data_IF_444432086247
#
_entry.id   IF_444432086247
#
_cell.length_a   1.000
_cell.length_b   1.000
_cell.length_c   1.000
_cell.angle_alpha   90.00
_cell.angle_beta   90.00
_cell.angle_gamma   90.00
#
_symmetry.space_group_name_H-M   'P 1'
#
loop_
_entity.id
_entity.type
_entity.pdbx_description
1 polymer ?
#
# COMPACT_ATOMS: atom_id res chain seq x y z
N UNK A 1 -28.75 13.24 32.63
CA UNK A 1 -29.97 12.54 31.57
C UNK A 1 -29.50 11.65 30.50
N UNK A 2 -29.02 10.37 31.03
CA UNK A 2 -28.20 9.30 30.29
C UNK A 2 -28.64 8.57 29.55
N UNK A 3 -29.52 8.52 27.60
CA UNK A 3 -29.86 7.45 26.97
C UNK A 3 -28.59 6.75 27.02
N UNK A 4 -29.19 5.21 26.90
CA UNK A 4 -28.26 4.38 26.57
C UNK A 4 -28.22 4.30 25.06
N UNK A 5 -26.96 4.10 24.20
CA UNK A 5 -26.67 3.51 22.81
C UNK A 5 -27.16 2.13 22.94
N UNK A 6 -28.07 1.74 22.95
CA UNK A 6 -28.86 0.09 22.48
C UNK A 6 -28.83 0.06 20.76
N UNK A 7 -27.78 -0.04 20.20
CA UNK A 7 -27.81 -0.79 18.78
C UNK A 7 -28.79 -1.92 18.70
N UNK A 8 -30.36 -1.82 18.24
CA UNK A 8 -31.02 -2.58 18.00
C UNK A 8 -30.63 -3.23 16.95
N UNK A 9 -30.44 -3.49 16.41
CA UNK A 9 -30.57 -4.85 14.96
C UNK A 9 -32.70 -4.14 14.78
N UNK A 10 -32.61 -3.28 13.90
CA UNK A 10 -34.40 -3.82 13.69
C UNK A 10 -34.49 -5.06 12.67
N UNK A 11 -34.07 -6.05 13.95
CA UNK A 11 -35.06 -6.92 13.49
C UNK A 11 -36.35 -6.79 13.89
N UNK A 12 -37.34 -6.51 13.31
CA UNK A 12 -38.77 -6.67 13.36
C UNK A 12 -38.76 -7.87 13.78
N UNK A 13 -39.17 -8.58 15.21
CA UNK A 13 -39.34 -9.23 16.07
C UNK A 13 -40.98 -9.92 15.26
N UNK A 14 -40.43 -10.88 14.59
CA UNK A 14 -41.91 -12.09 14.25
C UNK A 14 -41.98 -12.73 15.56
N UNK A 15 -43.39 -12.64 16.04
CA UNK A 15 -44.02 -13.73 16.39
C UNK A 15 -44.01 -14.74 15.62
N UNK A 16 -43.63 -16.24 15.89
CA UNK A 16 -43.93 -17.50 14.84
C UNK A 16 -45.57 -17.47 15.32
N UNK A 17 -46.42 -17.18 14.29
CA UNK A 17 -47.69 -17.46 13.50
C UNK A 17 -47.32 -18.52 12.80
N UNK A 18 -47.69 -19.74 13.05
CA UNK A 18 -48.20 -20.74 12.21
C UNK A 18 -48.50 -20.34 10.75
N UNK A 19 -47.80 -20.01 9.81
CA UNK A 19 -48.67 -20.31 8.54
C UNK A 19 -48.03 -21.11 7.26
N UNK A 20 -49.23 -22.57 7.47
CA UNK A 20 -48.62 -23.10 5.92
C UNK A 20 -49.64 -22.37 5.10
N UNK A 21 -49.15 -21.87 3.82
CA UNK A 21 -49.73 -20.83 3.07
C UNK A 21 -50.43 -19.44 2.99
N UNK A 22 -49.40 -18.84 3.47
CA UNK A 22 -49.49 -17.09 2.70
C UNK A 22 -48.84 -17.09 2.01
N UNK A 23 -48.93 -16.69 0.71
CA UNK A 23 -47.82 -16.02 -0.45
C UNK A 23 -46.85 -15.29 0.04
N UNK A 24 -45.44 -15.51 -0.03
CA UNK A 24 -44.13 -15.27 0.59
C UNK A 24 -44.31 -13.50 0.43
N UNK A 25 -43.97 -12.39 1.46
CA UNK A 25 -43.97 -11.30 1.29
C UNK A 25 -43.70 -10.79 -0.04
N UNK A 26 -43.75 -10.00 -0.92
CA UNK A 26 -43.00 -9.37 -2.10
C UNK A 26 -41.91 -8.07 -1.32
N UNK A 27 -41.94 -8.06 0.05
CA UNK A 27 -40.77 -7.04 1.03
C UNK A 27 -39.97 -8.32 2.19
N UNK A 28 -39.66 -9.22 1.62
CA UNK A 28 -39.60 -11.04 2.36
C UNK A 28 -38.18 -10.17 2.17
N UNK A 29 -37.45 -9.47 3.60
CA UNK A 29 -35.50 -9.33 3.02
C UNK A 29 -35.11 -10.72 3.02
N UNK A 30 -35.34 -11.58 3.41
CA UNK A 30 -35.00 -12.92 3.85
C UNK A 30 -34.69 -14.00 2.09
N UNK A 31 -35.42 -13.25 1.45
CA UNK A 31 -35.76 -13.69 0.12
C UNK A 31 -34.85 -12.97 -1.26
N UNK A 32 -34.72 -11.57 -0.64
CA UNK A 32 -33.78 -10.82 -1.77
C UNK A 32 -32.27 -11.37 -2.16
N UNK A 33 -32.09 -11.78 -3.53
CA UNK A 33 -30.50 -12.10 -3.78
C UNK A 33 -29.94 -10.88 -4.26
N UNK A 34 -28.72 -10.94 -4.52
CA UNK A 34 -27.89 -10.13 -5.14
C UNK A 34 -28.60 -9.25 -6.31
N UNK A 35 -28.13 -7.77 -5.78
CA UNK A 35 -28.90 -7.44 -7.65
C UNK A 35 -28.65 -7.24 -8.67
N UNK A 36 -27.54 -8.40 -8.91
CA UNK A 36 -26.65 -8.93 -10.03
C UNK A 36 -27.04 -10.12 -10.46
N UNK A 37 -28.35 -10.68 -11.54
CA UNK A 37 -28.31 -11.37 -12.06
C UNK A 37 -27.63 -11.51 -13.46
N UNK A 38 -27.42 -13.19 -13.99
CA UNK A 38 -26.99 -13.34 -15.11
C UNK A 38 -27.49 -14.85 -15.80
N UNK A 39 -27.77 -15.07 -16.93
CA UNK A 39 -28.29 -16.27 -17.29
C UNK A 39 -28.12 -17.88 -16.71
N UNK A 40 -26.58 -17.74 -16.83
CA UNK A 40 -25.55 -18.73 -16.51
C UNK A 40 -25.75 -19.54 -15.03
N UNK A 41 -26.36 -18.11 -14.20
CA UNK A 41 -26.94 -18.73 -12.67
C UNK A 41 -27.89 -19.94 -12.30
N UNK A 42 -28.49 -20.52 -13.07
CA UNK A 42 -29.69 -21.26 -13.42
C UNK A 42 -29.02 -22.98 -14.12
N UNK A 43 -27.94 -22.35 -14.48
CA UNK A 43 -27.14 -23.83 -14.48
C UNK A 43 -26.03 -24.08 -13.71
N UNK A 44 -25.76 -23.21 -12.77
CA UNK A 44 -24.88 -23.73 -11.52
C UNK A 44 -25.48 -24.60 -10.40
N UNK A 45 -24.34 -25.96 -10.13
CA UNK A 45 -24.51 -27.37 -10.09
C UNK A 45 -24.38 -27.38 -8.59
N UNK A 46 -25.21 -27.51 -7.73
CA UNK A 46 -25.19 -27.39 -6.01
C UNK A 46 -25.50 -28.67 -5.35
N UNK A 47 -23.86 -28.82 -4.57
CA UNK A 47 -23.90 -29.43 -3.75
C UNK A 47 -24.49 -29.48 -2.31
N UNK A 48 -25.84 -29.44 -1.57
CA UNK A 48 -26.27 -28.80 -0.26
C UNK A 48 -25.71 -30.04 0.58
N UNK A 49 -25.54 -29.22 1.49
CA UNK A 49 -25.64 -29.69 3.02
C UNK A 49 -24.44 -30.51 3.42
N UNK A 50 -23.59 -30.45 2.44
CA UNK A 50 -21.92 -30.83 3.31
C UNK A 50 -21.74 -31.19 4.52
N UNK A 51 -21.44 -31.76 4.94
CA UNK A 51 -21.20 -31.72 6.92
C UNK A 51 -19.70 -31.53 6.95
N UNK A 52 -18.97 -30.68 7.70
CA UNK A 52 -17.64 -29.88 7.72
C UNK A 52 -17.19 -29.92 8.96
N UNK A 53 -18.35 -29.94 10.20
CA UNK A 53 -17.88 -29.99 11.43
C UNK A 53 -19.10 -30.82 12.30
N UNK A 54 -18.88 -31.23 13.47
CA UNK A 54 -19.87 -31.59 14.62
C UNK A 54 -20.05 -30.38 15.32
N UNK A 55 -21.24 -30.06 15.56
CA UNK A 55 -21.87 -29.02 16.80
C UNK A 55 -22.94 -29.39 17.18
N UNK A 56 -22.81 -28.84 18.41
CA UNK A 56 -23.86 -29.64 19.99
C UNK A 56 -25.07 -30.76 19.38
N UNK A 57 -26.02 -29.91 18.78
CA UNK A 57 -27.05 -30.72 18.72
C UNK A 57 -26.90 -31.37 16.79
N UNK A 58 -26.20 -31.47 16.10
CA UNK A 58 -25.96 -31.77 15.03
C UNK A 58 -24.84 -31.82 13.82
N UNK A 59 -24.91 -31.35 13.12
CA UNK A 59 -23.35 -31.30 12.01
C UNK A 59 -23.92 -29.47 11.15
N UNK A 60 -22.66 -29.03 11.57
CA UNK A 60 -22.44 -27.37 10.34
C UNK A 60 -22.79 -28.08 8.95
N UNK A 61 -23.08 -27.24 8.07
CA UNK A 61 -23.07 -28.08 6.71
C UNK A 61 -22.70 -27.00 5.82
N UNK A 62 -22.47 -27.36 4.75
CA UNK A 62 -21.84 -26.21 3.20
C UNK A 62 -22.80 -26.48 2.54
N UNK A 63 -22.91 -25.40 1.25
CA UNK A 63 -23.18 -25.56 0.14
C UNK A 63 -21.77 -25.18 -0.68
N UNK A 64 -21.77 -26.06 -1.84
CA UNK A 64 -20.95 -26.03 -2.89
C UNK A 64 -21.59 -25.56 -3.97
N UNK A 65 -21.15 -24.53 -4.68
CA UNK A 65 -21.94 -24.12 -6.01
C UNK A 65 -20.56 -24.30 -7.02
N UNK A 66 -20.96 -25.38 -7.88
CA UNK A 66 -19.92 -24.90 -9.33
C UNK A 66 -20.40 -24.69 -10.01
N UNK A 67 -19.20 -23.99 -11.03
CA UNK A 67 -19.42 -23.47 -12.09
C UNK A 67 -20.30 -24.24 -13.12
N UNK A 68 -21.42 -23.87 -13.90
CA UNK A 68 -21.55 -24.58 -15.61
C UNK A 68 -20.71 -24.83 -16.39
N UNK A 69 -20.45 -26.32 -16.86
CA UNK A 69 -19.73 -27.05 -17.41
C UNK A 69 -17.95 -27.60 -16.54
N UNK A 70 -18.22 -27.31 -15.74
CA UNK A 70 -16.89 -27.68 -14.73
C UNK A 70 -16.47 -28.98 -15.44
N UNK A 71 -15.31 -29.16 -15.68
CA UNK A 71 -14.81 -30.75 -15.88
C UNK A 71 -14.20 -31.84 -15.06
N UNK A 72 -14.53 -32.71 -14.94
CA UNK A 72 -13.88 -33.75 -13.88
C UNK A 72 -12.66 -33.50 -13.31
N UNK A 73 -12.24 -33.31 -12.16
CA UNK A 73 -10.68 -33.18 -12.02
C UNK A 73 -10.21 -31.63 -12.08
N UNK A 74 -11.24 -31.29 -12.65
CA UNK A 74 -10.75 -29.92 -13.11
C UNK A 74 -10.96 -28.84 -11.77
N UNK A 75 -9.53 -27.68 -11.09
CA UNK A 75 -9.76 -27.25 -10.09
C UNK A 75 -10.14 -25.75 -9.89
N UNK A 76 -10.69 -24.85 -9.44
CA UNK A 76 -11.48 -23.70 -9.40
C UNK A 76 -10.61 -23.20 -8.17
N UNK A 77 -10.58 -21.96 -7.81
CA UNK A 77 -10.52 -20.80 -6.73
C UNK A 77 -12.48 -20.71 -6.38
N UNK A 78 -11.70 -20.97 -5.16
CA UNK A 78 -13.61 -20.76 -4.35
C UNK A 78 -13.53 -19.53 -3.38
N UNK A 79 -14.90 -18.88 -3.19
CA UNK A 79 -14.99 -17.98 -2.54
C UNK A 79 -16.37 -18.43 -1.40
N UNK A 80 -15.57 -18.10 -0.12
CA UNK A 80 -16.55 -18.60 0.75
C UNK A 80 -16.99 -16.99 1.42
N UNK A 81 -18.51 -17.63 1.27
CA UNK A 81 -19.79 -16.47 2.03
C UNK A 81 -19.91 -16.68 3.38
N UNK A 82 -19.25 -15.73 4.41
CA UNK A 82 -18.90 -16.60 5.53
C UNK A 82 -20.34 -15.76 6.59
N UNK A 83 -20.94 -16.86 7.61
CA UNK A 83 -21.69 -16.57 8.40
C UNK A 83 -21.19 -16.34 9.52
N UNK A 84 -21.94 -16.21 10.93
CA UNK A 84 -21.44 -16.01 11.56
C UNK A 84 -22.38 -16.00 13.11
N UNK A 85 -23.36 -16.28 12.74
CA UNK A 85 -25.02 -16.17 13.55
C UNK A 85 -25.43 -17.39 13.50
N UNK A 86 -25.40 -18.07 15.04
CA UNK A 86 -26.38 -19.66 14.86
C UNK A 86 -27.93 -18.53 14.66
N UNK A 87 -28.82 -19.72 13.47
CA UNK A 87 -30.03 -19.25 13.58
C UNK A 87 -30.66 -19.47 15.23
N UNK A 88 -32.22 -18.74 15.60
CA UNK A 88 -32.61 -18.57 16.50
C UNK A 88 -33.61 -19.87 16.40
N UNK A 89 -34.52 -20.48 16.99
CA UNK A 89 -35.10 -21.68 17.60
C UNK A 89 -36.29 -21.04 16.31
N UNK A 90 -36.73 -21.97 14.88
CA UNK A 90 -38.02 -21.96 14.22
C UNK A 90 -37.22 -20.73 12.85
N UNK A 91 -35.69 -20.10 12.73
CA UNK A 91 -35.59 -19.31 12.03
C UNK A 91 -34.95 -19.83 11.15
N UNK A 92 -34.73 -19.89 9.97
CA UNK A 92 -33.87 -20.33 8.64
C UNK A 92 -32.37 -19.95 8.83
N UNK A 93 -32.03 -21.00 8.51
CA UNK A 93 -30.78 -20.89 8.32
C UNK A 93 -29.47 -19.91 7.42
N UNK A 94 -29.46 -18.61 7.90
CA UNK A 94 -28.77 -17.93 7.04
C UNK A 94 -28.14 -18.36 5.71
N UNK A 95 -27.46 -19.69 5.55
CA UNK A 95 -26.91 -20.25 4.43
C UNK A 95 -27.91 -20.40 3.33
N UNK A 96 -29.81 -20.60 3.41
CA UNK A 96 -30.59 -20.54 2.81
C UNK A 96 -31.31 -18.90 2.51
N UNK A 97 -30.89 -17.90 3.28
CA UNK A 97 -31.29 -16.73 2.39
C UNK A 97 -30.97 -16.83 0.96
N UNK A 98 -31.88 -15.82 0.76
CA UNK A 98 -31.29 -14.94 -0.62
C UNK A 98 -30.20 -15.14 -1.31
N UNK A 99 -29.91 -13.82 -0.28
CA UNK A 99 -28.36 -12.95 -0.45
C UNK A 99 -27.51 -14.18 -0.44
N UNK A 100 -27.21 -15.35 0.59
CA UNK A 100 -26.60 -16.36 0.34
C UNK A 100 -26.46 -17.70 -0.23
N UNK A 101 -27.87 -17.52 -1.16
CA UNK A 101 -27.72 -18.55 -2.49
C UNK A 101 -27.56 -18.14 -3.52
N UNK A 102 -28.09 -16.76 -3.91
CA UNK A 102 -27.39 -15.66 -5.01
C UNK A 102 -26.43 -15.71 -5.84
N UNK A 103 -25.88 -15.27 -4.33
CA UNK A 103 -24.11 -14.63 -4.13
C UNK A 103 -23.09 -15.54 -4.91
N UNK A 104 -23.31 -16.85 -4.51
CA UNK A 104 -22.66 -18.19 -4.55
C UNK A 104 -22.95 -18.69 -5.85
N UNK A 105 -24.26 -18.37 -5.98
CA UNK A 105 -24.24 -18.78 -7.85
C UNK A 105 -23.87 -17.74 -8.81
N UNK A 106 -23.69 -16.51 -8.65
CA UNK A 106 -23.20 -15.39 -9.04
C UNK A 106 -21.57 -15.51 -9.54
N UNK A 107 -20.96 -15.97 -8.44
CA UNK A 107 -19.60 -15.90 -8.81
C UNK A 107 -19.47 -17.44 -9.32
N UNK A 108 -20.34 -18.50 -9.04
CA UNK A 108 -20.57 -19.82 -9.81
C UNK A 108 -20.62 -19.29 -11.25
N UNK A 109 -21.47 -18.68 -11.97
CA UNK A 109 -21.47 -18.33 -13.19
C UNK A 109 -20.43 -17.28 -13.65
N UNK A 110 -19.09 -16.98 -12.66
CA UNK A 110 -18.37 -16.88 -13.57
C UNK A 110 -17.02 -17.51 -12.99
N UNK A 111 -17.25 -18.87 -12.92
CA UNK A 111 -15.81 -19.55 -13.17
C UNK A 111 -15.62 -19.80 -11.81
N UNK A 112 -15.68 -19.28 -10.82
CA UNK A 112 -15.16 -19.58 -8.86
C UNK A 112 -16.35 -20.68 -8.58
N UNK A 113 -16.11 -21.29 -7.56
CA UNK A 113 -16.51 -22.22 -6.66
C UNK A 113 -17.08 -21.56 -5.75
N UNK A 114 -18.46 -21.40 -5.55
CA UNK A 114 -19.35 -20.83 -4.59
C UNK A 114 -19.54 -22.09 -2.99
N UNK A 115 -19.19 -20.94 -2.00
CA UNK A 115 -19.08 -21.70 -0.40
C UNK A 115 -19.99 -20.99 0.06
N UNK A 116 -21.39 -21.21 0.53
CA UNK A 116 -22.20 -20.98 2.09
C UNK A 116 -21.92 -21.97 2.95
N UNK A 117 -22.16 -21.51 4.31
CA UNK A 117 -21.68 -21.80 5.14
C UNK A 117 -22.87 -21.82 6.46
N UNK A 118 -22.87 -23.04 7.54
CA UNK A 118 -23.53 -22.56 8.55
C UNK A 118 -22.85 -22.20 9.60
N UNK A 119 -23.57 -21.45 10.65
CA UNK A 119 -22.08 -20.96 11.92
C UNK A 119 -22.76 -21.25 12.98
N UNK A 120 -22.54 -21.98 14.40
CA UNK A 120 -23.21 -21.75 15.71
C UNK A 120 -22.74 -20.61 16.22
N UNK A 121 -22.01 -19.59 15.50
CA UNK A 121 -21.99 -18.45 16.19
C UNK A 121 -20.51 -18.72 16.36
N UNK A 122 -19.57 -19.72 16.17
CA UNK A 122 -18.49 -20.25 17.02
C UNK A 122 -17.25 -19.71 16.40
N UNK A 123 -16.01 -19.14 16.78
CA UNK A 123 -15.01 -19.06 15.72
C UNK A 123 -14.78 -20.40 15.53
N UNK A 124 -14.57 -21.58 16.25
CA UNK A 124 -15.30 -22.58 15.58
C UNK A 124 -14.78 -23.27 14.83
N UNK A 125 -16.33 -22.67 14.51
CA UNK A 125 -16.74 -23.17 13.19
C UNK A 125 -16.12 -22.84 11.74
N UNK A 126 -15.45 -21.27 11.86
CA UNK A 126 -14.87 -21.23 10.93
C UNK A 126 -13.43 -21.57 10.80
N UNK A 127 -12.96 -21.74 11.28
CA UNK A 127 -11.73 -22.62 11.84
C UNK A 127 -11.83 -23.63 11.47
N UNK A 128 -12.76 -24.88 11.81
CA UNK A 128 -13.25 -25.84 11.37
C UNK A 128 -13.73 -25.93 9.76
N UNK A 129 -14.59 -24.88 9.30
CA UNK A 129 -14.66 -24.88 7.72
C UNK A 129 -13.33 -25.12 6.71
N UNK A 130 -12.35 -24.16 7.47
CA UNK A 130 -11.19 -23.98 6.36
C UNK A 130 -10.16 -25.34 6.73
N UNK A 131 -10.28 -25.89 7.83
CA UNK A 131 -9.55 -27.13 8.16
C UNK A 131 -10.31 -28.22 7.01
N UNK A 132 -11.61 -28.08 6.91
CA UNK A 132 -12.56 -29.20 6.45
C UNK A 132 -11.92 -28.59 4.73
N UNK A 133 -11.77 -27.49 4.49
CA UNK A 133 -11.12 -26.82 3.17
C UNK A 133 -10.15 -28.11 2.87
N UNK A 134 -8.90 -27.69 3.91
CA UNK A 134 -7.90 -28.02 3.54
C UNK A 134 -7.68 -29.49 3.19
N UNK A 135 -8.58 -30.60 3.95
CA UNK A 135 -8.51 -31.80 3.90
C UNK A 135 -8.89 -32.50 2.92
N UNK A 136 -10.43 -31.89 2.72
CA UNK A 136 -11.56 -32.40 1.00
C UNK A 136 -11.93 -31.58 -0.02
N UNK A 137 -11.40 -30.54 0.48
CA UNK A 137 -11.83 -29.37 -0.04
C UNK A 137 -11.63 -29.73 -2.25
N UNK A 138 -10.27 -30.41 -2.11
CA UNK A 138 -10.04 -31.05 -3.84
C UNK A 138 -11.17 -31.56 -4.19
N UNK A 139 -11.92 -32.46 -3.20
CA UNK A 139 -12.82 -34.02 -3.60
C UNK A 139 -14.18 -33.11 -3.99
N UNK A 140 -14.29 -31.31 -3.81
CA UNK A 140 -15.16 -30.68 -4.40
C UNK A 140 -14.86 -29.35 -5.61
N UNK A 141 -13.49 -29.81 -5.89
CA UNK A 141 -13.01 -29.34 -7.20
C UNK A 141 -12.38 -27.82 -6.63
N UNK A 142 -12.05 -27.52 -5.31
CA UNK A 142 -11.55 -26.24 -4.79
C UNK A 142 -10.14 -26.71 -4.83
N UNK A 143 -10.23 -25.10 -6.06
CA UNK A 143 -8.19 -25.34 -5.21
C UNK A 143 -8.10 -24.25 -3.87
N UNK A 144 -7.54 -25.38 -3.30
CA UNK A 144 -7.45 -24.69 -1.55
C UNK A 144 -6.43 -23.67 -1.65
N UNK A 145 -5.34 -23.33 -2.50
CA UNK A 145 -4.56 -22.55 -2.58
C UNK A 145 -4.89 -20.86 -3.14
N UNK A 146 -5.99 -21.12 -3.77
CA UNK A 146 -6.60 -19.83 -4.05
C UNK A 146 -8.41 -19.29 -3.94
N UNK A 147 -8.03 -19.14 -2.31
CA UNK A 147 -9.42 -19.04 -1.53
C UNK A 147 -9.80 -17.56 -1.24
N UNK A 148 -11.04 -17.40 -1.49
CA UNK A 148 -11.31 -15.66 -1.61
C UNK A 148 -12.29 -15.79 -0.32
N UNK A 149 -12.82 -14.54 0.93
CA UNK A 149 -13.86 -14.56 1.90
C UNK A 149 -14.18 -13.32 1.26
N UNK A 150 -15.88 -13.88 1.66
CA UNK A 150 -16.94 -12.28 1.69
C UNK A 150 -17.35 -12.34 3.02
N UNK A 151 -17.66 -11.10 3.51
CA UNK A 151 -18.58 -11.30 4.74
C UNK A 151 -19.49 -9.62 4.53
N UNK A 152 -20.32 -9.98 5.45
CA UNK A 152 -21.18 -8.74 5.03
C UNK A 152 -21.99 -8.27 6.48
N UNK A 153 -22.34 -7.02 6.74
CA UNK A 153 -22.76 -6.47 8.00
C UNK A 153 -21.84 -6.72 8.84
N UNK A 154 -22.94 -7.48 10.22
CA UNK A 154 -21.96 -8.17 11.14
C UNK A 154 -21.61 -9.56 10.96
N UNK A 155 -21.35 -10.14 9.93
CA UNK A 155 -20.56 -11.24 9.75
C UNK A 155 -18.98 -10.35 9.95
N UNK A 156 -18.88 -9.20 9.37
CA UNK A 156 -17.43 -8.68 9.32
C UNK A 156 -16.55 -8.92 10.30
N UNK A 157 -17.21 -8.66 11.37
CA UNK A 157 -16.25 -8.66 12.73
C UNK A 157 -15.35 -9.75 12.93
N UNK A 158 -16.15 -10.95 13.36
CA UNK A 158 -15.77 -12.30 13.38
C UNK A 158 -14.62 -13.03 12.30
N UNK A 159 -15.46 -12.91 11.00
CA UNK A 159 -14.49 -13.00 9.80
C UNK A 159 -13.19 -12.46 9.58
N UNK A 160 -12.92 -10.37 9.93
CA UNK A 160 -12.46 -10.17 9.58
C UNK A 160 -10.60 -10.45 10.97
N UNK A 161 -11.54 -10.88 12.58
CA UNK A 161 -10.62 -11.17 13.45
C UNK A 161 -9.76 -12.81 12.64
N UNK A 162 -10.75 -13.20 12.68
CA UNK A 162 -10.28 -14.81 11.46
C UNK A 162 -9.55 -14.27 10.71
N UNK A 163 -9.27 -13.73 9.72
CA UNK A 163 -8.41 -13.23 8.65
C UNK A 163 -7.07 -12.64 9.16
N UNK A 164 -7.01 -11.76 10.13
CA UNK A 164 -5.81 -11.18 10.65
C UNK A 164 -5.31 -12.04 11.70
N UNK A 165 -5.79 -13.31 11.99
CA UNK A 165 -5.66 -14.30 13.00
C UNK A 165 -4.42 -15.45 12.57
N UNK A 166 -3.31 -15.87 13.74
CA UNK A 166 -1.84 -16.48 13.02
C UNK A 166 -2.80 -17.67 12.44
N UNK A 167 -3.80 -18.31 12.91
CA UNK A 167 -4.90 -19.46 12.26
C UNK A 167 -5.44 -19.17 11.27
N UNK A 168 -5.19 -18.26 10.28
CA UNK A 168 -5.88 -17.89 9.36
C UNK A 168 -5.52 -19.17 8.00
N UNK A 169 -6.29 -19.58 6.87
CA UNK A 169 -6.09 -20.18 6.14
C UNK A 169 -4.79 -19.90 5.17
N UNK A 170 -3.80 -19.79 5.07
CA UNK A 170 -2.89 -19.44 3.76
C UNK A 170 -3.26 -19.56 2.22
N UNK A 171 -4.20 -20.48 2.20
CA UNK A 171 -5.14 -20.47 0.86
C UNK A 171 -5.54 -19.66 0.66
N UNK A 172 -6.07 -18.13 1.66
CA UNK A 172 -6.97 -17.58 1.08
C UNK A 172 -5.76 -16.06 0.83
N UNK A 173 -6.24 -15.68 0.14
CA UNK A 173 -5.41 -14.68 -1.05
C UNK A 173 -6.65 -13.52 -2.05
N UNK A 174 -7.48 -12.91 -0.74
CA UNK A 174 -8.27 -11.92 -1.32
C UNK A 174 -9.58 -12.19 0.00
N UNK A 175 -9.69 -10.70 0.20
CA UNK A 175 -11.50 -10.60 1.35
C UNK A 175 -12.19 -9.28 0.50
N UNK A 176 -13.73 -9.58 0.51
CA UNK A 176 -14.20 -8.56 0.38
C UNK A 176 -15.54 -8.30 1.52
N UNK A 177 -15.12 -7.58 1.77
CA UNK A 177 -15.93 -7.01 3.29
C UNK A 177 -16.78 -5.38 2.88
N UNK A 178 -18.29 -6.16 3.41
CA UNK A 178 -19.63 -5.04 3.22
C UNK A 178 -19.97 -4.32 4.41
N UNK A 179 -19.92 -2.93 3.96
CA UNK A 179 -21.20 -2.47 5.44
C UNK A 179 -20.95 -2.81 6.74
N UNK A 180 -19.63 -3.76 7.30
CA UNK A 180 -19.72 -3.73 8.63
C UNK A 180 -18.95 -2.64 9.83
N UNK A 181 -18.82 -3.12 10.86
CA UNK A 181 -18.07 -2.44 11.70
C UNK A 181 -16.84 -2.36 11.79
N UNK A 182 -15.57 -0.97 11.59
CA UNK A 182 -14.83 -1.28 11.45
C UNK A 182 -14.13 -1.84 12.61
N UNK A 183 -12.21 -2.73 12.05
CA UNK A 183 -11.76 -3.41 13.32
C UNK A 183 -10.47 -2.60 13.10
N UNK A 184 -9.64 -3.02 14.41
CA UNK A 184 -8.40 -2.03 14.34
C UNK A 184 -7.11 -3.46 14.22
N UNK A 185 -5.94 -3.01 13.52
CA UNK A 185 -5.25 -3.84 12.83
C UNK A 185 -4.38 -4.61 14.37
N UNK A 186 -3.21 -5.20 14.21
CA UNK A 186 -2.44 -5.27 12.83
C UNK A 186 -3.32 -5.87 11.87
N UNK A 187 -2.90 -5.56 10.30
CA UNK A 187 -3.96 -5.62 9.36
C UNK A 187 -2.39 -6.13 8.34
N UNK A 188 -2.74 -7.59 7.88
CA UNK A 188 -1.41 -8.32 6.90
C UNK A 188 -1.42 -7.50 5.50
N UNK A 189 -0.01 -7.91 5.28
CA UNK A 189 0.78 -6.90 4.11
C UNK A 189 0.36 -7.79 2.82
N UNK A 190 0.25 -9.04 2.70
CA UNK A 190 -0.05 -9.98 1.89
C UNK A 190 -1.53 -10.55 2.07
N UNK A 191 -2.36 -9.56 2.42
CA UNK A 191 -3.91 -9.86 2.16
C UNK A 191 -4.84 -8.66 1.30
N UNK A 192 -4.83 -8.68 -0.12
CA UNK A 192 -5.84 -7.58 -0.89
C UNK A 192 -7.32 -7.65 -0.25
N UNK A 193 -7.78 -6.63 0.44
CA UNK A 193 -9.32 -6.14 0.74
C UNK A 193 -9.70 -5.16 -0.13
N UNK A 194 -11.12 -5.17 -0.53
CA UNK A 194 -11.60 -4.86 -1.23
C UNK A 194 -13.11 -4.55 0.04
N UNK A 195 -13.16 -3.13 0.81
CA UNK A 195 -14.01 -2.79 1.47
C UNK A 195 -15.25 -1.83 1.24
N UNK A 196 -16.74 -2.08 1.21
CA UNK A 196 -17.46 -1.30 0.85
C UNK A 196 -17.46 -0.82 2.39
N UNK A 197 -17.95 0.70 2.40
CA UNK A 197 -18.72 1.58 3.25
C UNK A 197 -20.16 1.95 2.60
N UNK A 198 -21.04 1.73 3.50
CA UNK A 198 -22.53 2.21 3.22
C UNK A 198 -22.55 3.70 3.60
N UNK A 199 -23.31 4.52 2.91
CA UNK A 199 -23.53 5.83 3.51
C UNK A 199 -24.03 6.08 4.93
N UNK A 200 -25.37 4.99 4.72
CA UNK A 200 -26.00 5.24 5.79
C UNK A 200 -25.19 4.94 7.16
N UNK A 201 -23.77 4.20 7.41
CA UNK A 201 -23.34 3.87 7.99
C UNK A 201 -21.86 3.83 8.71
N UNK A 202 -21.65 5.40 7.91
CA UNK A 202 -20.59 6.47 8.18
C UNK A 202 -20.16 6.25 9.74
N UNK A 203 -21.41 6.90 10.79
CA UNK A 203 -21.74 7.52 11.64
C UNK A 203 -21.43 6.36 12.95
N UNK A 204 -20.68 6.42 13.61
CA UNK A 204 -20.58 5.17 14.60
C UNK A 204 -19.72 4.08 14.51
N UNK A 205 -19.26 3.46 13.11
CA UNK A 205 -18.74 2.16 12.93
C UNK A 205 -17.28 2.46 12.32
N UNK A 206 -16.54 3.52 13.07
CA UNK A 206 -15.11 3.95 13.24
C UNK A 206 -14.42 3.94 11.83
N UNK A 207 -14.87 4.40 10.40
CA UNK A 207 -14.03 4.16 9.06
C UNK A 207 -13.29 4.82 9.13
N UNK A 208 -13.02 6.07 10.31
CA UNK A 208 -11.47 7.15 10.24
C UNK A 208 -10.75 6.14 10.79
N UNK A 209 -10.59 5.04 11.75
CA UNK A 209 -9.56 4.76 12.58
C UNK A 209 -9.35 3.37 11.73
N UNK A 210 -10.29 2.63 10.76
CA UNK A 210 -9.90 1.86 9.72
C UNK A 210 -9.07 2.41 8.62
N UNK A 211 -9.32 3.42 8.30
CA UNK A 211 -8.34 4.18 7.30
C UNK A 211 -6.71 4.36 7.68
N UNK A 212 -6.85 4.89 8.99
CA UNK A 212 -5.51 5.21 9.52
C UNK A 212 -4.83 4.33 9.64
N UNK A 213 -5.63 2.91 10.41
CA UNK A 213 -5.06 1.19 10.36
C UNK A 213 -3.86 0.70 9.19
N UNK A 214 -5.12 1.53 8.25
CA UNK A 214 -4.90 0.33 6.66
C UNK A 214 -3.51 1.26 6.03
N UNK A 215 -3.48 2.96 6.34
CA UNK A 215 -1.98 3.13 6.56
C UNK A 215 -0.85 3.03 7.32
N UNK A 216 -0.64 3.15 8.76
CA UNK A 216 0.37 2.49 9.56
C UNK A 216 0.22 1.43 9.19
N UNK A 217 -0.14 0.39 8.77
CA UNK A 217 -0.36 -1.28 8.19
C UNK A 217 0.43 -1.01 7.12
N UNK A 218 0.65 0.17 6.06
CA UNK A 218 0.62 -0.34 4.54
C UNK A 218 -0.19 -1.54 4.61
N UNK A 219 -1.19 -1.94 4.68
CA UNK A 219 -1.78 -2.79 3.98
C UNK A 219 -2.56 -2.95 2.53
N UNK A 220 -2.88 -3.56 1.94
CA UNK A 220 -2.98 -3.56 0.56
C UNK A 220 -4.76 -3.42 -0.04
N UNK A 221 -5.31 -2.74 0.98
CA UNK A 221 -6.74 -2.65 1.26
C UNK A 221 -7.21 -1.32 0.31
N UNK A 222 -8.29 -1.62 -0.77
CA UNK A 222 -9.12 -0.32 -1.44
C UNK A 222 -9.82 -0.34 -0.16
N UNK A 223 -10.70 0.87 0.34
CA UNK A 223 -11.78 1.05 1.09
C UNK A 223 -12.68 1.82 -0.04
N UNK A 224 -13.85 1.82 -0.62
CA UNK A 224 -14.55 2.40 -0.79
C UNK A 224 -15.84 2.96 -0.69
N UNK A 225 -16.20 4.02 -0.47
CA UNK A 225 -17.42 4.58 -0.12
C UNK A 225 -18.61 4.34 -1.44
N UNK A 226 -19.59 4.15 -0.51
CA UNK A 226 -20.94 3.31 -1.55
C UNK A 226 -21.74 5.14 -1.17
N UNK A 227 -21.81 6.08 -1.73
CA UNK A 227 -22.47 7.55 -1.98
C UNK A 227 -23.77 7.05 -2.58
N UNK A 228 -24.30 7.17 -1.68
CA UNK A 228 -25.78 7.19 -2.06
C UNK A 228 -26.38 5.78 -2.27
N UNK A 229 -25.70 4.71 -1.30
CA UNK A 229 -25.83 3.29 -1.24
C UNK A 229 -26.30 3.27 0.35
N UNK A 230 -27.16 2.31 0.66
CA UNK A 230 -27.38 2.25 1.79
C UNK A 230 -26.86 1.07 2.12
N UNK A 231 -27.01 0.43 3.59
CA UNK A 231 -27.02 -0.67 4.01
C UNK A 231 -27.42 -2.00 3.40
N UNK A 232 -26.85 -2.87 2.97
CA UNK A 232 -27.52 -3.97 2.43
C UNK A 232 -27.00 -3.62 1.16
N UNK A 233 -26.75 -2.74 0.20
CA UNK A 233 -27.34 -1.73 -1.39
C UNK A 233 -27.21 -3.52 -2.05
N UNK A 234 -26.29 -4.59 -1.77
CA UNK A 234 -25.80 -5.84 -3.25
C UNK A 234 -27.38 -6.27 -3.10
N UNK A 235 -28.33 -6.44 -2.20
CA UNK A 235 -29.29 -6.82 -2.32
C UNK A 235 -30.65 -6.05 -2.43
N UNK A 236 -30.72 -4.72 -1.95
CA UNK A 236 -31.74 -3.56 -1.58
C UNK A 236 -31.78 -2.61 -2.72
N UNK A 237 -30.80 -2.52 -3.17
CA UNK A 237 -30.74 -1.02 -4.27
C UNK A 237 -30.03 -1.64 -5.57
N UNK A 238 -31.55 -2.24 -6.35
CA UNK A 238 -31.22 -2.73 -7.70
C UNK A 238 -31.48 -1.60 -8.61
N UNK A 239 -30.71 -0.92 -8.66
CA UNK A 239 -29.82 0.48 -9.74
C UNK A 239 -28.77 0.33 -10.24
N UNK A 240 -28.13 1.18 -11.10
CA UNK A 240 -26.84 0.98 -12.05
C UNK A 240 -26.04 0.77 -10.78
N UNK A 241 -25.71 1.60 -9.77
CA UNK A 241 -24.96 1.92 -8.61
C UNK A 241 -24.34 0.95 -7.74
N UNK A 242 -26.21 0.23 -7.09
CA UNK A 242 -25.72 -0.91 -6.61
C UNK A 242 -25.43 -2.56 -7.60
N UNK A 243 -25.54 -2.73 -8.94
CA UNK A 243 -25.01 -3.10 -9.89
C UNK A 243 -23.64 -3.05 -10.20
N UNK A 244 -23.20 -1.73 -9.96
CA UNK A 244 -21.18 -1.23 -10.36
C UNK A 244 -21.16 -1.60 -9.10
N UNK A 245 -21.15 -1.94 -7.97
CA UNK A 245 -20.47 -2.42 -6.42
C UNK A 245 -20.35 -3.54 -6.32
N UNK A 246 -21.27 -4.77 -6.99
CA UNK A 246 -21.32 -6.11 -7.32
C UNK A 246 -20.14 -6.39 -8.84
N UNK A 247 -19.85 -5.68 -9.60
CA UNK A 247 -19.97 -6.00 -10.87
C UNK A 247 -17.85 -5.81 -10.44
N UNK A 248 -18.01 -4.47 -9.17
CA UNK A 248 -16.31 -4.34 -8.52
C UNK A 248 -16.09 -5.41 -8.15
N UNK A 249 -16.56 -6.01 -7.33
CA UNK A 249 -16.30 -7.08 -6.86
C UNK A 249 -16.03 -8.70 -7.51
N UNK A 250 -16.62 -8.56 -8.72
CA UNK A 250 -16.74 -9.30 -9.55
C UNK A 250 -14.99 -9.36 -10.45
N UNK A 251 -14.71 -7.79 -10.82
CA UNK A 251 -13.67 -7.89 -11.53
C UNK A 251 -12.24 -7.72 -10.08
N UNK A 252 -12.91 -7.66 -8.86
CA UNK A 252 -11.63 -7.34 -7.46
C UNK A 252 -11.33 -9.12 -7.74
N UNK A 253 -12.04 -9.89 -7.60
CA UNK A 253 -11.90 -11.32 -7.24
C UNK A 253 -11.08 -12.13 -8.83
N UNK A 254 -11.57 -11.47 -9.85
CA UNK A 254 -10.42 -11.55 -10.68
C UNK A 254 -9.12 -11.59 -10.72
N UNK A 255 -8.31 -10.67 -9.93
CA UNK A 255 -8.01 -9.71 -10.07
C UNK A 255 -6.95 -10.23 -9.60
N UNK A 256 -7.40 -10.72 -8.16
CA UNK A 256 -6.60 -11.29 -7.03
C UNK A 256 -6.54 -12.52 -7.12
N UNK A 257 -7.24 -13.63 -7.52
CA UNK A 257 -7.84 -14.94 -7.41
C UNK A 257 -7.52 -15.38 -9.23
N UNK A 258 -7.34 -15.24 -10.07
CA UNK A 258 -7.36 -15.85 -11.50
C UNK A 258 -5.63 -15.75 -11.25
N UNK A 259 -5.19 -17.18 -11.84
CA UNK A 259 -3.86 -17.06 -12.03
C UNK A 259 -3.44 -15.71 -12.86
N UNK A 260 -2.01 -15.13 -12.87
CA UNK A 260 -1.59 -13.80 -13.07
C UNK A 260 -1.18 -14.23 -14.69
N UNK A 261 -1.55 -14.12 -15.86
CA UNK A 261 -1.49 -14.76 -17.13
C UNK A 261 0.21 -13.95 -17.58
N UNK A 262 0.97 -14.67 -18.24
CA UNK A 262 1.89 -14.81 -18.86
C UNK A 262 2.31 -13.26 -19.42
N UNK A 263 2.78 -11.77 -18.52
CA UNK A 263 2.93 -11.06 -18.93
C UNK A 263 3.15 -11.01 -20.12
N UNK A 264 3.02 -10.52 -21.20
CA UNK A 264 3.57 -10.05 -22.34
C UNK A 264 4.37 -8.96 -22.46
N UNK A 265 4.57 -8.44 -21.46
CA UNK A 265 5.87 -7.29 -21.53
C UNK A 265 7.16 -8.22 -20.76
N UNK A 266 8.42 -7.90 -20.89
CA UNK A 266 9.74 -8.03 -20.40
C UNK A 266 9.70 -7.05 -19.45
N UNK A 267 10.71 -7.93 -18.15
CA UNK A 267 10.86 -7.55 -16.93
C UNK A 267 12.24 -6.05 -17.92
N UNK A 268 12.34 -5.04 -16.80
CA UNK A 268 13.12 -3.88 -16.93
C UNK A 268 13.98 -3.66 -15.54
N UNK A 269 15.26 -3.86 -16.04
CA UNK A 269 16.29 -3.67 -14.89
C UNK A 269 16.21 -2.34 -14.57
N UNK A 270 16.46 -1.73 -15.40
CA UNK A 270 16.85 -0.49 -15.51
C UNK A 270 15.35 0.58 -14.49
N UNK A 271 13.88 -0.10 -15.07
CA UNK A 271 12.75 0.37 -14.83
C UNK A 271 12.30 -0.23 -13.12
N UNK A 272 13.13 -1.33 -12.87
CA UNK A 272 13.20 -2.16 -11.42
C UNK A 272 14.40 -0.86 -10.66
N UNK A 273 15.44 -0.73 -11.25
CA UNK A 273 16.06 -0.09 -10.77
C UNK A 273 15.61 1.93 -10.31
N UNK A 274 15.03 2.02 -11.14
CA UNK A 274 14.64 3.59 -11.12
C UNK A 274 13.11 3.42 -9.64
N UNK A 275 12.46 2.13 -9.94
CA UNK A 275 11.35 2.09 -8.94
C UNK A 275 12.18 1.88 -7.14
N UNK A 276 13.17 1.00 -7.27
CA UNK A 276 13.74 0.55 -6.00
C UNK A 276 14.64 2.12 -5.51
N UNK A 277 14.92 2.88 -5.91
CA UNK A 277 16.14 3.88 -5.60
C UNK A 277 14.95 4.61 -4.56
N UNK A 278 13.50 4.40 -4.29
CA UNK A 278 13.08 5.55 -3.94
C UNK A 278 11.82 4.47 -2.73
N UNK A 279 12.24 3.03 -3.04
CA UNK A 279 11.66 2.44 -1.85
C UNK A 279 12.44 1.57 -1.05
N UNK A 280 14.05 1.00 -1.80
CA UNK A 280 14.62 -0.62 -1.07
C UNK A 280 15.96 0.17 -1.89
N UNK A 281 16.98 1.15 -1.12
CA UNK A 281 18.03 1.48 -1.88
C UNK A 281 19.42 -0.13 -2.23
N UNK A 282 18.82 -0.82 -0.73
CA UNK A 282 19.87 -1.93 -0.78
C UNK A 282 19.20 -3.01 -2.09
N UNK A 283 18.00 -3.00 -2.97
CA UNK A 283 18.00 -3.68 -3.68
C UNK A 283 18.23 -3.26 -5.08
N UNK A 284 17.82 -1.58 -5.25
CA UNK A 284 18.95 -0.35 -5.95
C UNK A 284 20.49 -0.89 -6.44
N UNK A 285 20.92 -1.07 -5.17
CA UNK A 285 22.18 -1.44 -5.16
C UNK A 285 23.03 -2.45 -5.96
N UNK A 286 22.02 -3.50 -5.77
CA UNK A 286 22.15 -5.04 -6.01
C UNK A 286 21.89 -4.93 -8.05
N UNK A 287 20.77 -4.62 -7.95
CA UNK A 287 20.39 -3.94 -9.69
C UNK A 287 21.31 -3.23 -10.36
N UNK A 288 21.87 -2.03 -9.76
CA UNK A 288 22.73 -1.16 -10.37
C UNK A 288 24.29 -1.85 -10.62
N UNK A 289 24.52 -2.79 -9.65
CA UNK A 289 25.80 -3.55 -10.15
C UNK A 289 25.57 -3.99 -11.22
N UNK A 290 24.17 -5.42 -11.15
CA UNK A 290 24.22 -6.04 -11.93
C UNK A 290 23.95 -5.24 -13.42
N UNK A 291 23.27 -4.23 -13.70
CA UNK A 291 23.53 -3.22 -14.54
C UNK A 291 24.98 -2.93 -15.62
N UNK A 292 25.76 -2.58 -14.45
CA UNK A 292 27.01 -2.30 -15.08
C UNK A 292 28.06 -3.63 -15.06
N UNK A 293 28.15 -4.47 -14.60
CA UNK A 293 28.46 -5.90 -15.21
C UNK A 293 28.13 -6.36 -16.64
N UNK A 294 26.76 -6.17 -16.53
CA UNK A 294 26.66 -6.20 -18.54
C UNK A 294 27.09 -5.06 -19.14
N UNK A 295 26.66 -4.18 -18.87
CA UNK A 295 27.32 -2.97 -19.62
C UNK A 295 28.40 -1.99 -18.87
N UNK A 296 29.64 -2.60 -18.74
CA UNK A 296 30.35 -2.13 -18.19
C UNK A 296 31.04 -0.58 -18.71
N UNK A 297 30.79 0.03 -20.11
CA UNK A 297 30.61 1.50 -20.31
C UNK A 297 29.56 2.10 -20.19
N UNK A 298 28.25 1.37 -19.82
CA UNK A 298 27.46 2.66 -19.69
C UNK A 298 27.86 3.51 -18.84
N UNK A 299 28.11 5.20 -18.73
CA UNK A 299 28.10 5.97 -17.79
C UNK A 299 26.96 6.81 -17.48
N UNK A 300 25.68 6.40 -17.94
CA UNK A 300 24.70 6.61 -16.82
C UNK A 300 24.15 5.68 -15.73
N UNK A 301 24.63 4.27 -16.10
CA UNK A 301 24.54 3.26 -15.08
C UNK A 301 26.14 3.23 -13.97
N UNK A 302 27.15 3.60 -14.58
CA UNK A 302 27.96 4.03 -13.83
C UNK A 302 27.75 4.61 -12.43
N UNK A 303 27.68 6.14 -13.51
CA UNK A 303 27.00 6.93 -12.23
C UNK A 303 25.82 6.89 -11.72
N UNK A 304 24.74 6.45 -11.46
CA UNK A 304 23.65 6.13 -10.71
C UNK A 304 24.40 4.94 -9.59
N UNK A 305 25.15 3.79 -9.72
CA UNK A 305 25.51 3.08 -9.48
C UNK A 305 27.15 3.59 -8.01
N UNK A 306 27.69 4.79 -8.99
CA UNK A 306 28.69 5.05 -8.10
C UNK A 306 28.12 6.10 -6.92
N UNK A 307 26.88 6.98 -7.52
CA UNK A 307 26.10 8.03 -7.04
C UNK A 307 25.37 7.08 -5.35
N UNK A 308 24.95 6.29 -5.70
CA UNK A 308 24.04 5.15 -5.12
C UNK A 308 25.35 4.81 -3.56
N UNK A 309 25.92 4.12 -4.29
CA UNK A 309 26.86 4.01 -3.08
C UNK A 309 27.92 4.91 -2.28
N UNK A 310 28.42 5.82 -2.88
CA UNK A 310 28.86 7.22 -2.02
C UNK A 310 27.31 7.67 -1.10
N UNK A 311 26.33 7.49 -1.79
CA UNK A 311 25.16 7.80 -0.23
C UNK A 311 25.25 6.71 0.85
N UNK A 312 25.22 5.57 0.01
CA UNK A 312 25.61 4.79 1.17
C UNK A 312 26.73 4.73 1.87
N UNK A 313 27.51 5.55 1.93
CA UNK A 313 29.01 5.51 2.32
C UNK A 313 30.14 4.82 1.93
N UNK A 314 29.79 3.57 1.02
CA UNK A 314 30.41 2.51 0.16
C UNK A 314 31.92 3.38 -0.46
N UNK A 315 32.67 3.94 0.08
CA UNK A 315 33.21 5.02 -0.87
C UNK A 315 34.57 4.54 -1.74
N UNK A 316 34.80 3.34 -1.12
CA UNK A 316 36.21 2.65 -1.78
C UNK A 316 35.32 2.36 -3.13
N UNK A 317 34.13 1.36 -2.74
CA UNK A 317 33.84 1.17 -4.61
C UNK A 317 33.19 1.80 -5.15
N UNK A 318 32.10 2.79 -4.57
CA UNK A 318 32.52 4.63 -5.18
C UNK A 318 33.85 5.20 -6.16
N UNK A 319 34.50 5.14 -5.79
CA UNK A 319 35.97 5.98 -6.53
C UNK A 319 36.06 4.66 -7.40
N UNK A 320 36.15 3.52 -7.33
CA UNK A 320 35.88 2.58 -8.53
C UNK A 320 35.57 2.72 -9.81
N UNK A 321 34.34 3.32 -9.22
CA UNK A 321 33.26 3.08 -10.27
C UNK A 321 33.05 4.33 -10.78
N UNK A 322 33.66 5.88 -9.89
CA UNK A 322 33.77 6.77 -10.64
C UNK A 322 35.22 6.86 -11.81
N UNK A 323 35.99 5.96 -11.16
CA UNK A 323 37.79 5.83 -11.88
C UNK A 323 36.78 5.04 -13.57
N UNK A 324 35.90 4.02 -13.50
CA UNK A 324 35.80 3.52 -14.58
C UNK A 324 35.06 4.87 -15.73
N UNK A 325 34.37 5.85 -15.04
CA UNK A 325 33.66 6.76 -15.74
C UNK A 325 34.62 7.46 -16.31
N UNK A 326 35.69 7.97 -15.82
CA UNK A 326 37.08 8.18 -16.24
C UNK A 326 37.78 7.89 -16.87
N UNK A 327 38.17 6.23 -17.45
CA UNK A 327 38.27 6.41 -18.04
C UNK A 327 37.49 6.54 -19.55
N UNK A 328 36.29 6.10 -19.77
CA UNK A 328 35.33 5.82 -21.01
C UNK A 328 35.33 7.40 -20.96
N UNK A 329 35.70 8.23 -20.02
CA UNK A 329 35.19 10.00 -20.36
C UNK A 329 36.15 10.81 -19.67
N UNK A 330 37.43 10.93 -20.04
CA UNK A 330 38.71 12.05 -19.33
C UNK A 330 38.61 12.60 -19.02
N UNK A 331 37.58 13.78 -19.48
CA UNK A 331 37.09 15.07 -19.00
C UNK A 331 35.70 14.92 -18.51
N UNK A 332 34.94 13.73 -17.75
CA UNK A 332 33.48 13.98 -17.47
C UNK A 332 33.82 14.58 -16.03
N UNK A 333 32.63 15.94 -16.07
CA UNK A 333 33.23 16.79 -14.81
C UNK A 333 32.59 16.05 -13.55
N UNK A 334 31.39 15.40 -13.67
CA UNK A 334 30.52 15.07 -12.81
C UNK A 334 31.32 14.17 -12.19
N UNK A 335 32.56 12.75 -12.66
CA UNK A 335 33.07 11.99 -12.00
C UNK A 335 34.29 12.84 -11.18
N UNK A 336 34.79 13.36 -11.94
CA UNK A 336 36.20 14.67 -11.43
C UNK A 336 36.05 14.75 -10.26
N UNK A 337 34.71 16.06 -9.67
CA UNK A 337 33.95 16.17 -8.56
C UNK A 337 33.40 15.13 -7.99
N UNK A 338 33.12 14.17 -8.39
CA UNK A 338 32.37 12.92 -7.56
C UNK A 338 34.11 12.11 -6.64
N UNK A 339 35.01 12.08 -7.62
CA UNK A 339 36.10 11.38 -6.79
C UNK A 339 36.64 12.97 -6.22
N UNK A 340 36.40 13.72 -6.67
CA UNK A 340 37.13 15.15 -5.59
C UNK A 340 36.64 14.89 -4.10
N UNK A 341 34.98 15.04 -4.08
CA UNK A 341 34.85 14.40 -2.86
C UNK A 341 35.15 13.34 -1.94
N UNK A 342 34.86 12.28 -2.88
CA UNK A 342 35.83 10.94 -2.27
C UNK A 342 36.98 11.33 -1.33
N UNK A 343 37.71 11.74 -2.21
CA UNK A 343 39.32 12.25 -1.87
C UNK A 343 39.30 13.38 -0.47
N UNK A 344 38.61 14.19 -0.21
CA UNK A 344 38.16 15.05 0.50
C UNK A 344 37.54 14.36 1.64
N UNK A 345 36.77 13.24 1.32
CA UNK A 345 36.26 12.55 2.57
C UNK A 345 37.22 11.60 3.26
N UNK A 346 38.19 11.14 2.33
CA UNK A 346 39.35 10.58 2.89
C UNK A 346 40.66 11.30 3.37
N UNK A 347 40.34 12.72 3.88
CA UNK A 347 41.19 12.95 4.23
C UNK A 347 42.80 13.65 3.11
N UNK A 348 42.47 13.54 1.63
CA UNK A 348 43.31 14.03 0.90
C UNK A 348 42.48 15.12 -0.28
N UNK A 349 43.12 16.09 0.25
CA UNK A 349 42.51 17.43 0.26
C UNK A 349 43.45 17.67 -1.11
N UNK A 350 45.02 17.55 -1.33
CA UNK A 350 45.78 17.98 -2.41
C UNK A 350 45.51 17.24 -3.61
N UNK A 351 44.78 16.08 -3.42
CA UNK A 351 44.05 15.22 -4.81
C UNK A 351 42.98 15.72 -4.83
N UNK A 352 41.88 16.33 -4.22
CA UNK A 352 40.62 16.53 -4.56
C UNK A 352 40.92 18.22 -4.82
N UNK A 353 41.73 18.85 -4.72
CA UNK A 353 42.08 20.06 -5.33
C UNK A 353 42.47 19.63 -6.75
N UNK A 354 43.40 18.82 -7.15
CA UNK A 354 44.01 18.57 -8.43
C UNK A 354 42.52 17.62 -9.31
N UNK A 355 41.56 17.46 -8.89
CA UNK A 355 40.61 16.50 -9.88
C UNK A 355 39.76 17.55 -9.90
N UNK A 356 39.50 18.88 -8.82
CA UNK A 356 38.27 19.75 -9.33
C UNK A 356 38.92 20.66 -10.34
N UNK A 357 40.49 20.95 -10.38
CA UNK A 357 41.00 21.82 -11.42
C UNK A 357 41.09 21.05 -12.94
N UNK A 358 41.08 20.04 -12.70
CA UNK A 358 40.64 19.26 -13.96
C UNK A 358 39.20 19.21 -14.50
N UNK A 359 38.42 19.07 -13.76
CA UNK A 359 37.04 19.21 -13.20
C UNK A 359 36.31 20.80 -14.22
N UNK A 360 37.09 21.88 -13.06
CA UNK A 360 36.92 22.90 -13.77
C UNK A 360 36.86 23.21 -15.27
N UNK A 361 37.87 22.67 -15.99
CA UNK A 361 38.43 23.07 -17.61
C UNK A 361 37.94 22.21 -18.76
N UNK A 362 36.78 20.87 -17.76
CA UNK A 362 36.41 20.25 -18.51
C UNK A 362 34.83 20.85 -19.67
N UNK A 363 34.67 20.53 -20.63
CA UNK A 363 33.47 20.83 -21.70
C UNK A 363 32.11 20.66 -20.64
N UNK A 364 32.06 19.75 -20.14
CA UNK A 364 30.73 18.86 -18.75
C UNK A 364 30.96 20.03 -17.75
N UNK A 365 31.52 20.91 -17.70
CA UNK A 365 31.44 21.32 -16.18
C UNK A 365 29.97 22.56 -16.27
N UNK A 366 29.46 21.95 -15.18
CA UNK A 366 28.59 22.39 -14.91
C UNK A 366 28.30 23.48 -13.36
N UNK A 367 28.41 24.58 -13.14
CA UNK A 367 27.99 25.31 -11.15
C UNK A 367 27.75 24.24 -10.38
N UNK A 368 26.32 23.18 -10.59
CA UNK A 368 25.79 22.36 -9.57
C UNK A 368 26.75 21.71 -8.97
N UNK A 369 27.72 21.10 -9.83
CA UNK A 369 28.99 20.20 -9.03
C UNK A 369 29.57 21.20 -8.31
N UNK A 370 30.20 21.62 -8.41
CA UNK A 370 30.66 22.75 -7.42
C UNK A 370 29.97 23.11 -6.11
N UNK A 371 28.29 23.74 -6.35
CA UNK A 371 27.65 23.41 -5.00
C UNK A 371 27.17 22.04 -4.72
N UNK A 372 27.16 20.94 -5.03
CA UNK A 372 27.23 19.44 -4.73
C UNK A 372 27.98 19.34 -4.04
N UNK A 373 29.55 19.25 -4.34
CA UNK A 373 30.94 19.22 -3.58
C UNK A 373 30.56 19.99 -2.40
N UNK A 374 29.71 21.25 -2.66
CA UNK A 374 29.83 22.24 -1.21
C UNK A 374 29.39 21.55 -0.13
N UNK A 375 28.08 21.01 -0.15
CA UNK A 375 27.14 20.03 -0.33
C UNK A 375 27.38 19.17 0.95
N UNK A 376 28.45 18.17 -0.15
CA UNK A 376 29.21 16.74 0.60
C UNK A 376 29.78 17.23 1.77
N UNK A 377 30.74 18.36 1.32
CA UNK A 377 31.97 18.50 2.16
C UNK A 377 30.86 19.01 3.66
N UNK A 378 29.91 20.02 3.18
CA UNK A 378 29.22 20.63 4.55
C UNK A 378 28.61 19.49 4.97
N UNK A 379 27.84 18.46 4.89
CA UNK A 379 27.34 17.30 5.65
C UNK A 379 28.23 16.51 6.06
N UNK A 380 29.38 16.54 5.85
CA UNK A 380 30.59 15.66 6.54
C UNK A 380 31.11 16.66 7.12
N UNK A 381 31.23 17.88 7.50
CA UNK A 381 31.40 18.80 8.79
C UNK A 381 32.88 19.22 8.22
N UNK A 382 33.05 19.40 6.98
CA UNK A 382 34.14 19.94 6.51
C UNK A 382 33.64 21.42 6.37
N UNK A 383 33.62 22.63 6.81
CA UNK A 383 32.73 23.74 6.80
C UNK A 383 33.27 24.38 6.16
N UNK A 384 34.71 24.46 6.24
CA UNK A 384 35.76 25.75 5.80
C UNK A 384 36.04 25.79 4.33
N UNK A 385 36.06 24.37 3.49
CA UNK A 385 36.12 23.95 2.51
C UNK A 385 34.94 23.66 1.89
N UNK A 386 33.60 23.74 2.07
CA UNK A 386 32.15 23.71 1.82
C UNK A 386 32.46 25.48 1.96
N UNK A 387 32.40 26.40 2.26
CA UNK A 387 32.50 27.86 1.87
C UNK A 387 32.97 28.10 0.51
N UNK A 388 34.18 27.88 0.53
CA UNK A 388 34.79 27.78 -0.89
C UNK A 388 34.21 27.42 -1.88
N UNK A 389 33.80 26.24 -2.06
CA UNK A 389 33.03 25.98 -3.46
C UNK A 389 31.40 26.14 -3.30
N UNK A 390 30.80 26.65 -2.28
CA UNK A 390 29.60 27.67 -2.60
C UNK A 390 30.09 28.83 -2.77
N UNK A 391 31.19 29.56 -2.40
CA UNK A 391 31.52 30.61 -3.46
C UNK A 391 31.79 30.89 -4.62
N UNK A 392 32.64 29.37 -4.96
CA UNK A 392 32.55 29.55 -6.75
C UNK A 392 31.40 29.53 -7.14
N UNK A 393 30.55 28.54 -6.79
CA UNK A 393 29.33 28.33 -7.09
C UNK A 393 28.78 28.92 -7.41
N UNK A 394 28.29 30.41 -6.44
CA UNK A 394 27.77 31.09 -6.62
C UNK A 394 28.95 32.42 -7.50
N UNK A 395 29.50 32.49 -7.21
CA UNK A 395 30.54 33.46 -7.97
C UNK A 395 30.09 33.07 -9.86
N UNK A 396 29.27 32.10 -10.06
CA UNK A 396 29.33 31.62 -11.38
C UNK A 396 27.60 31.68 -11.51
N UNK A 397 27.30 31.94 -10.83
CA UNK A 397 25.58 32.04 -10.88
C UNK A 397 24.75 32.08 -9.21
N UNK A 398 23.49 33.27 -9.50
CA UNK A 398 23.16 33.16 -7.67
C UNK A 398 22.27 31.95 -8.08
N UNK A 399 22.20 31.24 -7.00
CA UNK A 399 20.97 30.60 -6.44
C UNK A 399 20.12 30.13 -4.74
N UNK A 400 19.46 30.36 -5.17
CA UNK A 400 18.70 30.73 -3.40
C UNK A 400 19.09 29.61 -2.42
N UNK A 401 19.16 28.23 -2.84
CA UNK A 401 19.44 26.89 -2.08
C UNK A 401 20.53 27.33 -1.54
N UNK A 402 21.43 27.57 -2.37
CA UNK A 402 22.98 27.43 -2.58
C UNK A 402 23.64 28.65 -1.25
N UNK A 403 23.23 30.06 -1.57
CA UNK A 403 23.18 30.77 -0.35
C UNK A 403 22.64 30.13 1.03
N UNK A 404 21.22 29.59 1.08
CA UNK A 404 21.04 28.90 2.51
C UNK A 404 22.48 28.15 2.77
N UNK A 405 22.58 27.15 2.28
CA UNK A 405 23.94 26.23 2.54
C UNK A 405 25.08 27.09 3.16
N UNK A 406 25.30 28.11 2.09
CA UNK A 406 26.60 28.61 2.47
C UNK A 406 26.53 29.47 4.06
N UNK A 407 25.61 29.60 4.11
CA UNK A 407 25.02 30.05 5.73
C UNK A 407 25.30 29.48 6.22
N UNK A 408 24.75 28.33 6.36
CA UNK A 408 24.99 27.32 7.14
C UNK A 408 25.70 26.69 7.40
N UNK A 409 26.65 26.94 6.40
CA UNK A 409 28.64 26.50 6.56
C UNK A 409 29.33 27.69 7.51
N UNK A 410 28.69 29.38 7.06
CA UNK A 410 29.08 30.29 7.71
C UNK A 410 28.97 30.19 9.35
N UNK A 411 27.80 30.06 9.70
CA UNK A 411 27.15 29.96 10.96
C UNK A 411 27.92 28.68 11.69
N UNK A 412 28.16 27.83 11.41
CA UNK A 412 28.82 26.10 12.03
C UNK A 412 30.43 26.73 12.09
N UNK A 413 31.10 27.87 11.55
CA UNK A 413 32.41 27.99 11.90
C UNK A 413 32.62 29.59 12.97
N UNK A 414 30.81 30.04 13.02
CA UNK A 414 30.78 30.72 13.43
C UNK A 414 30.99 32.48 13.50
N UNK A 415 30.69 32.43 11.82
CA UNK A 415 31.23 33.49 10.72
C UNK A 415 29.65 34.21 10.95
N UNK A 416 29.13 35.00 11.95
CA UNK A 416 27.81 35.26 12.32
C UNK A 416 27.57 36.08 11.14
N UNK A 417 28.26 37.45 10.76
CA UNK A 417 28.20 38.10 9.93
C UNK A 417 27.99 38.23 8.35
N UNK A 418 28.82 36.65 8.05
CA UNK A 418 28.91 36.05 6.59
C UNK A 418 27.51 35.13 6.40
N UNK A 419 27.06 34.46 7.32
CA UNK A 419 26.24 33.52 7.65
C UNK A 419 24.83 34.46 7.54
N UNK A 420 24.84 35.61 7.61
CA UNK A 420 23.05 36.17 7.77
C UNK A 420 23.41 37.08 6.40
N UNK A 421 24.22 37.41 6.14
CA UNK A 421 24.25 38.18 4.80
C UNK A 421 23.98 36.79 3.22
N UNK A 422 24.62 35.63 3.78
CA UNK A 422 24.13 34.76 2.76
C UNK A 422 22.47 34.19 3.73
N UNK A 423 21.75 34.12 4.36
CA UNK A 423 21.08 33.57 4.82
C UNK A 423 19.98 34.85 3.90
N UNK A 424 20.12 35.92 4.25
CA UNK A 424 19.41 37.37 3.71
C UNK A 424 19.44 37.28 1.96
N UNK A 425 20.44 36.55 1.08
CA UNK A 425 20.21 36.37 -0.21
C UNK A 425 19.73 34.81 -0.62
N UNK A 426 19.69 33.73 0.36
CA UNK A 426 18.56 33.05 0.40
C UNK A 426 17.01 33.75 0.33
N UNK A 427 16.72 33.87 1.41
CA UNK A 427 15.32 34.79 1.33
C UNK A 427 14.78 35.45 0.31
N UNK A 428 16.04 36.45 -0.37
CA UNK A 428 15.89 37.01 -1.52
C UNK A 428 15.59 36.55 -2.69
N UNK A 429 16.19 35.76 -2.91
CA UNK A 429 16.13 34.42 -4.41
C UNK A 429 14.79 33.70 -4.03
N UNK A 430 14.07 33.17 -2.70
CA UNK A 430 12.81 32.52 -2.73
C UNK A 430 13.02 31.59 -2.12
N UNK A 431 14.07 31.06 -1.55
CA UNK A 431 14.22 30.22 -0.57
C UNK A 431 14.34 30.50 0.88
N UNK A 432 13.50 29.54 1.86
CA UNK A 432 13.52 29.66 2.85
C UNK A 432 12.87 30.37 3.75
N UNK A 433 11.55 29.54 4.20
CA UNK A 433 10.00 29.74 4.79
C UNK A 433 10.93 30.37 6.50
N UNK A 434 9.66 30.91 7.22
CA UNK A 434 10.15 31.04 8.24
C UNK A 434 10.57 29.66 9.70
N UNK A 435 9.43 28.61 9.29
CA UNK A 435 9.44 27.75 9.55
C UNK A 435 10.65 26.80 9.44
N UNK A 436 11.26 26.91 8.13
CA UNK A 436 12.57 25.92 7.96
C UNK A 436 13.91 26.58 8.69
N UNK A 437 13.66 28.20 8.52
CA UNK A 437 14.55 28.62 9.24
C UNK A 437 14.72 28.87 10.83
N UNK A 438 13.52 28.87 11.31
CA UNK A 438 13.84 28.78 12.83
C UNK A 438 13.98 27.26 13.36
N UNK A 439 13.33 26.45 12.36
CA UNK A 439 13.46 25.15 12.62
C UNK A 439 15.16 24.27 12.36
N UNK A 440 15.97 25.57 11.56
CA UNK A 440 16.99 24.47 11.68
C UNK A 440 18.64 25.27 12.81
N UNK A 441 18.96 24.01 13.23
CA UNK A 441 20.19 24.48 14.44
C UNK A 441 21.69 24.64 13.72
N UNK A 442 21.73 24.93 12.34
CA UNK A 442 23.02 25.77 12.02
C UNK A 442 23.00 27.09 12.50
N UNK A 443 21.64 27.48 12.69
CA UNK A 443 21.39 28.91 12.60
C UNK A 443 21.30 29.30 14.51
N UNK A 444 21.45 28.16 15.16
CA UNK A 444 21.01 28.68 16.73
C UNK A 444 21.92 29.56 17.37
N UNK A 445 23.24 30.25 16.97
CA UNK A 445 24.16 30.75 16.91
C UNK A 445 23.58 32.37 16.55
N UNK A 446 22.67 32.60 15.20
CA UNK A 446 22.25 33.71 14.91
C UNK A 446 20.95 34.11 15.70
N UNK A 447 20.42 33.19 16.33
CA UNK A 447 18.78 33.80 16.56
C UNK A 447 18.45 35.07 18.07
N UNK A 448 20.12 35.14 18.32
CA UNK A 448 20.11 36.12 19.64
C UNK A 448 20.04 37.67 18.67
N UNK A 449 20.69 37.64 17.38
CA UNK A 449 20.90 38.59 16.44
C UNK A 449 20.42 39.67 15.99
N UNK A 450 19.97 41.12 15.99
CA UNK A 450 18.94 41.27 15.56
C UNK A 450 18.98 41.87 14.12
N UNK A 451 19.59 41.69 13.30
CA UNK A 451 19.80 41.31 12.00
C UNK A 451 18.77 39.54 11.77
N UNK A 452 19.08 38.86 12.38
CA UNK A 452 18.54 37.13 12.14
C UNK A 452 17.07 37.70 12.38
N UNK A 453 16.64 38.07 13.50
CA UNK A 453 15.27 38.31 13.90
C UNK A 453 14.54 39.34 13.22
N UNK A 454 14.99 40.48 12.71
CA UNK A 454 14.77 41.36 11.32
C UNK A 454 13.95 40.53 9.81
N UNK A 455 15.21 40.27 9.89
CA UNK A 455 15.01 38.68 8.53
C UNK A 455 13.85 37.90 8.79
N UNK A 456 13.44 37.25 9.16
CA UNK A 456 12.40 36.35 10.09
C UNK A 456 10.77 37.21 9.73
N UNK A 457 11.12 38.36 10.64
CA UNK A 457 9.28 39.52 10.30
C UNK A 457 9.41 39.85 8.95
N UNK A 458 10.41 39.57 8.05
CA UNK A 458 9.66 40.26 6.68
C UNK A 458 9.47 38.79 5.96
N UNK A 459 9.45 37.68 6.53
CA UNK A 459 8.87 36.43 5.53
C UNK A 459 7.69 36.01 6.29
N UNK A 460 7.02 36.12 5.20
CA UNK A 460 5.10 35.79 5.65
C UNK A 460 4.89 34.15 5.88
#
# INVERSE_FOLDING_TARGET
>A
MNWKVLFACILLGFQAVSQTNRPASAIDQLSYGVVLEVPAMKDVVVKRDIPFMNAGNGKLTIDVYSPPGLRPGEKRPAIVFMTVFAPREGEAKMKTWGIYTSWPRLIAAHGYIGISMESDGSREAIEGLFSFLAEKGISYQVNTDQLGVYAASANVTQSFQYLMSEKVSKGIKAAVLYYGNSQVGPFRKDLPVLFFVAEGDVQGNGYSTLWNEVLKNKAPWTIKMGSGLPHAFDAYTDTDAGRKAVKETLSFWKDNLDPVPTPSWSYSLGRDVMGSMQLDRPKALRLLKEITDLNPRDVIALRMYGGALRQSRQLREAESVYQKIVEVQPDDAEALFALATISYLGDKPQQGESLVAKAVNSRSMNRIFLADLGYNLLVANKNKEAIVYYEKALAMGPRSFDFYNLACAYARVNEKTKALEALEQSVRNGFGTKQIIEGDADFDTLRSEERYKRLLATIQ
#
